data_IF_954012508853
#
_entry.id   IF_954012508853
#
_cell.length_a   1.000
_cell.length_b   1.000
_cell.length_c   1.000
_cell.angle_alpha   90.00
_cell.angle_beta   90.00
_cell.angle_gamma   90.00
#
_symmetry.space_group_name_H-M   'P 1'
#
loop_
_entity.id
_entity.type
_entity.pdbx_description
1 polymer ?
#
# COMPACT_ATOMS: atom_id res chain seq x y z
N UNK A 1 25.78 -10.92 -4.96
CA UNK A 1 24.75 -10.12 -4.91
C UNK A 1 24.40 -8.80 -5.67
N UNK A 2 24.07 -8.57 -6.64
CA UNK A 2 23.74 -7.29 -7.20
C UNK A 2 23.25 -6.44 -6.00
N UNK A 3 24.02 -4.85 -6.23
CA UNK A 3 23.02 -3.94 -5.28
C UNK A 3 21.71 -3.48 -6.04
N UNK A 4 20.87 -3.32 -4.82
CA UNK A 4 19.50 -2.56 -5.73
C UNK A 4 19.86 -1.20 -5.80
N UNK A 5 18.96 -1.53 -7.13
CA UNK A 5 18.95 -0.05 -8.03
C UNK A 5 17.76 0.94 -7.98
N UNK A 6 17.07 0.86 -6.93
CA UNK A 6 16.34 1.32 -5.79
C UNK A 6 16.04 1.46 -4.81
N UNK A 7 16.37 2.66 -4.01
CA UNK A 7 16.79 2.99 -2.43
C UNK A 7 14.97 2.43 -1.86
N UNK A 8 15.20 1.87 -0.79
CA UNK A 8 13.69 1.82 0.06
C UNK A 8 12.61 2.46 0.17
N UNK A 9 13.26 3.74 0.54
CA UNK A 9 11.96 5.42 -0.29
C UNK A 9 11.58 5.13 -0.97
N UNK A 10 12.06 4.80 -2.39
CA UNK A 10 11.59 5.05 -3.67
C UNK A 10 10.93 3.85 -3.83
N UNK A 11 11.01 2.79 -3.36
CA UNK A 11 10.35 1.62 -3.19
C UNK A 11 9.06 2.08 -2.52
N UNK A 12 8.97 2.22 -1.20
CA UNK A 12 8.03 2.43 -0.32
C UNK A 12 6.97 3.69 -1.08
N UNK A 13 7.73 4.80 -1.92
CA UNK A 13 6.60 6.10 -2.58
C UNK A 13 6.21 5.37 -3.65
N UNK A 14 6.64 4.56 -4.67
CA UNK A 14 6.39 4.02 -5.87
C UNK A 14 5.49 3.47 -6.01
N UNK A 15 5.95 2.09 -4.81
CA UNK A 15 5.43 0.36 -5.06
C UNK A 15 4.36 0.31 -4.04
N UNK A 16 4.97 0.80 -2.42
CA UNK A 16 4.32 -0.13 -0.96
C UNK A 16 3.12 1.19 -0.68
N UNK A 17 3.47 2.60 -0.50
CA UNK A 17 2.21 3.62 -0.38
C UNK A 17 0.88 3.10 -1.41
N UNK A 18 1.08 2.90 -2.80
CA UNK A 18 0.48 3.14 -4.01
C UNK A 18 -0.77 1.64 -3.99
N UNK A 19 0.29 0.71 -3.55
CA UNK A 19 -0.67 -0.70 -3.12
C UNK A 19 -1.36 -0.81 -1.59
N UNK A 20 -1.01 -0.07 -0.95
CA UNK A 20 -1.66 0.34 -0.03
C UNK A 20 -2.95 1.08 0.11
N UNK A 21 -3.22 2.49 -0.29
CA UNK A 21 -4.12 3.11 -1.02
C UNK A 21 -5.40 2.12 -1.51
N UNK A 22 -4.32 1.37 -2.80
CA UNK A 22 -5.51 0.58 -3.75
C UNK A 22 -6.55 -0.15 -2.81
N UNK A 23 -5.45 -0.86 -1.80
CA UNK A 23 -6.57 -2.11 -1.07
C UNK A 23 -7.32 -1.51 0.01
N UNK A 24 -7.21 -0.08 0.57
CA UNK A 24 -7.78 0.99 1.60
C UNK A 24 -8.79 1.48 0.55
N UNK A 25 -8.57 1.56 -0.64
CA UNK A 25 -10.03 2.15 -1.63
C UNK A 25 -10.78 0.85 -1.64
N UNK A 26 -10.39 -0.06 -1.95
CA UNK A 26 -11.16 -1.44 -2.32
C UNK A 26 -12.17 -1.80 -1.23
N UNK A 27 -11.32 -1.94 0.31
CA UNK A 27 -11.82 -2.25 1.44
C UNK A 27 -12.92 -1.25 2.07
N UNK A 28 -12.60 0.16 1.70
CA UNK A 28 -13.79 0.84 2.11
C UNK A 28 -14.97 1.49 0.98
N UNK A 29 -14.95 0.94 0.02
CA UNK A 29 -15.68 0.58 -1.46
C UNK A 29 -16.25 -0.71 -0.76
N UNK A 30 -16.05 -1.86 -0.32
CA UNK A 30 -16.44 -3.34 -0.03
C UNK A 30 -17.56 -2.61 1.46
N UNK A 31 -16.88 -2.06 2.40
CA UNK A 31 -18.24 -1.19 3.21
C UNK A 31 -18.69 -0.13 2.67
N UNK A 32 -19.35 -0.19 1.36
CA UNK A 32 -20.15 0.26 0.98
C UNK A 32 -20.62 1.89 1.26
N UNK A 33 -18.71 2.65 1.29
CA UNK A 33 -18.47 3.93 0.92
C UNK A 33 -18.69 4.12 -0.95
N UNK A 34 -19.50 5.31 -0.50
CA UNK A 34 -19.24 5.93 -2.23
C UNK A 34 -17.66 6.12 -2.53
N UNK A 35 -17.31 6.64 -3.98
CA UNK A 35 -16.28 7.28 -4.64
C UNK A 35 -16.03 8.11 -3.82
N UNK A 36 -16.83 9.65 -4.01
CA UNK A 36 -16.53 10.42 -3.17
C UNK A 36 -16.12 10.75 -1.86
N UNK A 37 -16.53 9.60 -0.76
CA UNK A 37 -16.50 9.44 0.42
C UNK A 37 -15.08 8.99 0.49
N UNK A 38 -14.76 7.56 -0.27
CA UNK A 38 -13.75 7.21 0.03
C UNK A 38 -12.41 8.17 -0.72
N UNK A 39 -12.58 9.05 -1.92
CA UNK A 39 -11.50 10.02 -2.11
C UNK A 39 -11.65 10.63 -0.84
N UNK A 40 -12.81 11.45 -0.45
CA UNK A 40 -12.48 12.38 0.93
C UNK A 40 -11.75 11.96 2.20
N UNK A 41 -12.43 10.30 2.06
CA UNK A 41 -11.50 10.04 3.66
C UNK A 41 -9.99 9.73 3.59
N UNK A 42 -9.55 9.68 2.13
CA UNK A 42 -8.17 9.17 2.01
C UNK A 42 -7.55 10.50 0.97
N UNK A 43 -7.64 11.65 1.28
CA UNK A 43 -7.31 13.08 0.72
C UNK A 43 -6.62 12.16 -0.26
N UNK A 44 -7.77 12.37 -1.38
CA UNK A 44 -7.35 11.63 -2.68
C UNK A 44 -8.68 12.58 -3.74
N UNK A 45 -8.40 12.03 -5.04
CA UNK A 45 -9.08 12.91 -6.11
C UNK A 45 -9.89 11.42 -6.76
N UNK A 46 -11.26 11.73 -7.15
CA UNK A 46 -12.23 10.79 -7.35
C UNK A 46 -11.83 9.68 -8.59
N UNK A 47 -10.74 10.96 -9.08
CA UNK A 47 -10.01 9.97 -10.67
C UNK A 47 -8.98 8.93 -9.98
N UNK A 48 -8.27 9.00 -8.95
CA UNK A 48 -7.38 8.40 -8.10
C UNK A 48 -8.13 7.13 -8.13
N UNK A 49 -9.26 7.27 -6.96
CA UNK A 49 -9.99 5.94 -6.54
C UNK A 49 -10.56 5.14 -7.78
N UNK A 50 -11.17 5.48 -8.96
CA UNK A 50 -11.59 4.94 -10.10
C UNK A 50 -9.92 4.32 -10.91
N UNK A 51 -8.96 4.90 -10.65
CA UNK A 51 -7.95 4.41 -11.05
C UNK A 51 -7.59 3.22 -10.10
N UNK A 52 -7.76 3.65 -9.05
CA UNK A 52 -7.15 2.04 -8.62
C UNK A 52 -8.66 1.21 -8.49
N UNK A 53 -10.20 1.25 -8.32
CA UNK A 53 -10.58 0.16 -8.73
C UNK A 53 -10.25 -0.70 -10.02
N UNK A 54 -10.34 0.14 -11.18
CA UNK A 54 -10.25 -0.06 -12.46
C UNK A 54 -8.64 -0.39 -12.94
N UNK A 55 -7.87 -1.21 -11.86
CA UNK A 55 -6.74 -1.31 -11.75
C UNK A 55 -5.46 -0.92 -12.78
N UNK A 56 -5.95 0.27 -13.04
CA UNK A 56 -5.05 1.10 -13.58
C UNK A 56 -3.45 1.26 -12.92
N UNK A 57 -3.27 1.18 -11.80
CA UNK A 57 -2.37 2.16 -11.06
C UNK A 57 -1.81 0.74 -9.81
N UNK A 58 -0.47 0.41 -9.83
CA UNK A 58 -0.42 -0.72 -8.59
C UNK A 58 -0.75 -1.94 -8.96
N UNK A 59 -0.76 -2.36 -9.99
CA UNK A 59 -1.05 -3.70 -11.30
C UNK A 59 0.18 -4.76 -10.73
N UNK A 60 1.12 -4.14 -10.87
CA UNK A 60 2.34 -5.26 -10.65
C UNK A 60 2.82 -5.24 -9.10
N UNK A 61 1.90 -5.12 -8.19
CA UNK A 61 2.12 -4.82 -6.53
C UNK A 61 1.07 -5.85 -6.05
N UNK A 62 1.59 -6.96 -5.49
CA UNK A 62 1.34 -8.36 -4.63
C UNK A 62 1.39 -8.14 -3.49
N UNK A 63 0.36 -7.30 -2.71
CA UNK A 63 0.65 -7.66 -0.88
C UNK A 63 0.14 -8.82 -0.49
N UNK A 64 1.00 -9.03 0.28
CA UNK A 64 0.85 -10.63 1.18
C UNK A 64 -0.45 -10.51 1.98
N UNK A 65 -1.03 -11.69 1.78
CA UNK A 65 -2.53 -11.96 2.71
C UNK A 65 -2.58 -11.32 4.32
N UNK A 66 -2.06 -11.58 5.06
CA UNK A 66 -1.96 -11.08 5.92
C UNK A 66 -1.34 -9.30 6.27
N UNK A 67 -0.63 -8.72 5.14
CA UNK A 67 -1.00 -7.48 5.14
C UNK A 67 -2.37 -6.98 4.44
N UNK A 68 -2.77 -7.18 3.68
CA UNK A 68 -4.23 -7.08 3.11
C UNK A 68 -5.39 -7.25 3.69
N UNK A 69 -5.01 -8.24 4.93
CA UNK A 69 -6.27 -8.45 6.30
C UNK A 69 -5.96 -7.41 7.10
N UNK A 70 -4.45 -6.99 7.38
CA UNK A 70 -4.31 -5.68 8.43
C UNK A 70 -5.28 -4.61 7.94
N UNK A 71 -4.73 -4.43 6.17
CA UNK A 71 -5.41 -3.09 5.75
C UNK A 71 -7.10 -3.13 5.82
N UNK A 72 -7.90 -4.26 5.49
CA UNK A 72 -9.05 -4.67 5.94
C UNK A 72 -9.06 -3.91 7.80
N UNK A 73 -8.90 -4.50 8.00
CA UNK A 73 -8.60 -4.64 9.76
C UNK A 73 -8.75 -2.94 10.17
N UNK A 74 -8.21 -2.29 9.42
CA UNK A 74 -8.02 -0.78 9.39
C UNK A 74 -8.79 0.26 9.11
N UNK A 75 -9.06 -0.62 7.81
CA UNK A 75 -10.26 0.51 7.04
C UNK A 75 -11.42 0.37 7.82
N UNK A 76 -11.97 -0.80 8.52
CA UNK A 76 -12.92 -0.41 9.32
C UNK A 76 -12.72 0.34 10.76
N UNK A 77 -11.42 1.16 10.97
CA UNK A 77 -11.15 1.94 11.51
C UNK A 77 -11.02 3.80 11.19
N UNK A 78 -11.35 3.38 9.94
CA UNK A 78 -11.38 4.69 9.24
C UNK A 78 -12.79 5.64 9.49
N UNK A 79 -12.88 6.29 9.79
CA UNK A 79 -14.07 7.19 10.53
C UNK A 79 -13.67 8.85 9.47
N UNK A 80 -12.62 9.42 9.01
CA UNK A 80 -12.49 10.61 8.70
C UNK A 80 -10.75 11.03 8.05
N UNK A 81 -10.60 11.86 7.52
CA UNK A 81 -8.97 11.91 7.23
C UNK A 81 -7.69 12.15 8.52
N UNK A 82 -8.03 12.16 9.73
CA UNK A 82 -7.28 12.12 10.57
C UNK A 82 -6.97 10.55 10.72
N UNK A 83 -8.12 9.74 11.20
CA UNK A 83 -8.08 8.15 11.38
C UNK A 83 -7.10 7.49 10.07
N UNK A 84 -7.71 8.14 8.89
CA UNK A 84 -7.17 7.53 7.63
C UNK A 84 -5.47 7.57 7.45
N UNK A 85 -5.36 8.61 7.99
CA UNK A 85 -3.81 9.22 7.98
C UNK A 85 -3.01 8.19 8.57
N UNK A 86 -3.56 8.41 10.22
CA UNK A 86 -3.01 6.84 11.19
C UNK A 86 -2.77 5.78 10.75
N UNK A 87 -3.84 5.02 10.39
CA UNK A 87 -4.71 4.11 9.96
C UNK A 87 -2.70 3.72 8.42
N UNK A 88 -2.99 4.76 7.44
CA UNK A 88 -2.01 4.35 6.53
C UNK A 88 -0.61 4.16 7.22
N UNK A 89 0.03 5.22 8.08
CA UNK A 89 1.10 5.32 9.11
C UNK A 89 1.43 4.06 9.61
N UNK A 90 -0.18 3.02 10.24
CA UNK A 90 0.28 1.81 11.19
C UNK A 90 0.74 0.61 10.20
N UNK A 91 -0.22 0.89 8.95
CA UNK A 91 0.03 -0.31 7.88
C UNK A 91 1.67 -0.27 7.13
N UNK A 92 1.78 1.03 7.09
CA UNK A 92 3.94 1.77 6.36
C UNK A 92 4.30 0.92 7.52
N UNK A 93 4.23 1.29 9.15
CA UNK A 93 4.86 0.41 9.89
C UNK A 93 4.94 -1.04 9.97
N UNK A 94 3.82 -1.68 9.28
CA UNK A 94 3.43 -2.85 9.78
C UNK A 94 4.09 -3.69 8.43
N UNK A 95 4.10 -2.91 7.49
CA UNK A 95 4.97 -3.70 6.27
C UNK A 95 6.03 -3.36 6.57
N UNK A 96 6.67 -2.28 6.62
CA UNK A 96 8.24 -2.35 7.43
C UNK A 96 8.37 -3.52 8.23
N UNK A 97 8.19 -3.87 9.39
CA UNK A 97 8.16 -4.65 10.40
C UNK A 97 8.15 -6.28 10.17
N UNK A 98 6.91 -6.59 9.01
CA UNK A 98 6.96 -8.09 8.08
C UNK A 98 8.21 -8.37 7.18
N UNK A 99 9.21 -7.56 6.88
CA UNK A 99 9.83 -7.41 5.64
C UNK A 99 9.43 -7.32 4.52
N UNK A 100 7.77 -7.08 4.55
CA UNK A 100 7.20 -7.27 3.19
C UNK A 100 7.64 -6.23 2.36
N UNK A 101 7.99 -5.54 2.00
CA UNK A 101 9.04 -4.52 1.32
C UNK A 101 10.06 -5.06 0.65
N UNK A 102 10.68 -5.87 0.96
CA UNK A 102 11.67 -7.12 0.36
C UNK A 102 10.82 -7.90 -0.87
N UNK A 103 9.84 -8.59 -0.18
CA UNK A 103 8.74 -9.07 -1.40
C UNK A 103 8.30 -8.59 -2.41
N UNK A 104 8.00 -7.06 -2.25
CA UNK A 104 7.45 -6.22 -3.21
C UNK A 104 8.78 -5.98 -4.43
N UNK A 105 10.00 -5.24 -3.74
CA UNK A 105 11.12 -5.12 -4.21
C UNK A 105 11.67 -6.11 -5.10
N UNK A 106 11.79 -7.35 -4.80
CA UNK A 106 12.14 -8.67 -4.87
C UNK A 106 11.21 -8.92 -6.37
N UNK A 107 9.56 -8.67 -6.54
CA UNK A 107 8.76 -8.68 -7.54
C UNK A 107 9.61 -7.44 -8.56
N UNK A 108 9.54 -6.47 -8.01
CA UNK A 108 10.05 -5.28 -9.10
C UNK A 108 11.25 -5.34 -10.15
N UNK A 109 11.96 -5.80 -9.53
CA UNK A 109 13.55 -5.80 -9.54
C UNK A 109 14.01 -6.90 -9.68
N UNK A 110 14.00 -7.71 -11.14
CA UNK A 110 14.78 -9.32 -11.13
C UNK A 110 16.19 -9.28 -10.54
N UNK A 111 16.90 -10.12 -10.34
CA UNK A 111 18.25 -10.64 -10.10
C UNK A 111 18.45 -10.12 -8.45
N UNK A 112 17.22 -9.28 -7.51
CA UNK A 112 17.76 -9.33 -6.12
C UNK A 112 17.60 -10.44 -5.62
N UNK A 113 18.16 -11.25 -5.09
CA UNK A 113 18.23 -12.40 -4.04
C UNK A 113 19.38 -12.29 -2.63
N UNK A 114 18.42 -12.52 -1.77
CA UNK A 114 18.83 -11.75 0.10
C UNK A 114 19.15 -10.59 0.47
N UNK A 115 18.96 -9.35 -0.31
CA UNK A 115 18.54 -8.37 0.30
C UNK A 115 18.15 -8.06 1.70
N UNK A 116 19.01 -7.62 2.42
CA UNK A 116 19.00 -6.66 4.30
C UNK A 116 18.73 -5.25 3.83
N UNK A 117 19.65 -4.82 3.08
CA UNK A 117 19.73 -3.17 3.08
C UNK A 117 18.53 -2.44 3.66
N UNK A 118 17.05 -2.69 3.25
CA UNK A 118 16.22 -1.80 3.95
C UNK A 118 15.94 -2.19 5.48
N UNK A 119 16.69 -2.42 6.02
CA UNK A 119 16.52 -2.84 7.67
C UNK A 119 17.79 -2.46 8.41
N UNK A 120 18.73 -2.04 7.83
CA UNK A 120 20.09 -1.69 8.33
C UNK A 120 19.58 -0.20 8.70
#
# INVERSE_FOLDING_TARGET
MTLPGKYPQEIEMWYVLPAIRKELVIALKNQGKSQKETALLLNLTESAVSQYLNEKRAKEVFLPKEIKEFIAEAAMKVKDKESAYQQIQKISAYVKRTKAICKIHMGVEKGLERCQICFE
#
